data_IF_236771106505
#
_entry.id   IF_236771106505
#
_cell.length_a   1.000
_cell.length_b   1.000
_cell.length_c   1.000
_cell.angle_alpha   90.00
_cell.angle_beta   90.00
_cell.angle_gamma   90.00
#
_symmetry.space_group_name_H-M   'P 1'
#
loop_
_entity.id
_entity.type
_entity.pdbx_description
1 polymer ?
#
# COMPACT_ATOMS: atom_id res chain seq x y z
N UNK A 1 1.38 -8.49 -11.68
CA UNK A 1 1.62 -8.29 -10.17
C UNK A 1 1.01 -7.44 -9.44
N UNK A 2 -0.44 -8.12 -8.69
CA UNK A 2 -1.29 -7.33 -8.35
C UNK A 2 -0.52 -6.10 -7.23
N UNK A 3 -0.93 -4.78 -7.19
CA UNK A 3 -0.44 -4.07 -5.94
C UNK A 3 -1.91 -3.13 -5.74
N UNK A 4 -1.84 -2.13 -4.46
CA UNK A 4 -2.49 -1.42 -3.45
C UNK A 4 -1.79 -0.28 -3.52
N UNK A 5 -2.55 0.88 -3.22
CA UNK A 5 -1.58 2.35 -3.13
C UNK A 5 -2.73 2.52 -1.63
N UNK A 6 -1.95 3.04 -0.67
CA UNK A 6 -2.68 3.64 0.47
C UNK A 6 -1.89 5.20 0.56
N UNK A 7 -2.38 6.01 0.74
CA UNK A 7 -1.95 7.30 0.84
C UNK A 7 -3.06 8.15 0.58
N UNK A 8 -3.04 9.43 1.86
CA UNK A 8 -4.14 10.54 2.04
C UNK A 8 -3.75 11.38 1.55
N UNK A 9 -3.22 11.59 0.63
CA UNK A 9 -2.86 12.69 -0.33
C UNK A 9 -3.30 12.32 -1.59
N UNK A 10 -4.65 13.06 -1.86
CA UNK A 10 -4.68 12.42 -3.29
C UNK A 10 -4.09 12.78 -4.62
N UNK A 11 -3.15 14.13 -4.99
CA UNK A 11 -2.00 13.67 -5.57
C UNK A 11 -1.02 12.92 -5.82
N UNK A 12 -0.12 12.46 -4.58
CA UNK A 12 0.21 11.07 -4.40
C UNK A 12 -0.43 10.20 -5.09
N UNK A 13 -1.36 9.54 -4.69
CA UNK A 13 -2.70 8.36 -5.32
C UNK A 13 -2.35 8.65 -6.63
N UNK A 14 -2.55 9.87 -7.23
CA UNK A 14 -2.95 10.31 -8.88
C UNK A 14 -1.60 10.30 -9.50
N UNK A 15 -0.46 10.35 -8.85
CA UNK A 15 0.87 10.59 -9.61
C UNK A 15 1.01 8.97 -9.56
N UNK A 16 0.92 7.68 -8.34
CA UNK A 16 1.12 6.49 -8.37
C UNK A 16 0.33 5.44 -9.39
N UNK A 17 -0.95 6.15 -9.39
CA UNK A 17 -1.65 5.68 -10.34
C UNK A 17 -1.03 5.89 -11.68
N UNK A 18 -0.82 7.05 -12.25
CA UNK A 18 -0.35 7.32 -13.40
C UNK A 18 0.85 6.76 -14.02
N UNK A 19 1.74 6.29 -13.06
CA UNK A 19 3.17 5.83 -13.13
C UNK A 19 2.90 3.78 -12.91
N UNK A 20 1.89 3.60 -12.71
CA UNK A 20 1.18 2.11 -12.66
C UNK A 20 0.84 1.93 -13.66
N UNK A 21 0.14 2.63 -14.38
CA UNK A 21 -0.81 2.46 -16.09
C UNK A 21 0.41 2.29 -17.00
N UNK A 22 1.48 3.14 -16.83
CA UNK A 22 2.56 3.08 -17.62
C UNK A 22 3.68 1.98 -18.07
N UNK A 23 3.28 0.61 -16.62
CA UNK A 23 3.80 -0.71 -16.29
C UNK A 23 3.26 -1.67 -16.71
N UNK A 24 3.62 -2.66 -17.75
CA UNK A 24 1.96 -3.57 -18.20
C UNK A 24 2.43 -4.83 -16.89
N UNK A 25 3.29 -4.88 -16.38
CA UNK A 25 3.17 -6.04 -15.59
C UNK A 25 3.13 -6.00 -14.18
N UNK A 26 2.16 -4.34 -14.19
CA UNK A 26 1.69 -4.25 -13.02
C UNK A 26 -0.15 -4.08 -12.92
N UNK A 27 -0.73 -4.84 -11.86
CA UNK A 27 -2.12 -4.35 -11.91
C UNK A 27 -2.49 -3.70 -10.47
N UNK A 28 -3.08 -2.29 -10.84
CA UNK A 28 -3.75 -1.60 -10.08
C UNK A 28 -4.80 -2.60 -9.11
N UNK A 29 -4.75 -2.95 -7.97
CA UNK A 29 -6.32 -3.49 -7.25
C UNK A 29 -7.30 -2.26 -6.75
N UNK A 30 -6.53 -1.52 -5.93
CA UNK A 30 -7.11 -0.46 -5.34
C UNK A 30 -6.65 1.11 -5.46
N UNK A 31 -7.13 1.79 -5.11
CA UNK A 31 -6.42 3.34 -4.72
C UNK A 31 -7.08 3.65 -3.25
N UNK A 32 -6.31 3.46 -2.34
CA UNK A 32 -7.26 3.59 -0.90
C UNK A 32 -6.56 5.16 -0.39
N UNK A 33 -7.67 5.60 0.20
CA UNK A 33 -7.63 7.02 1.35
C UNK A 33 -6.66 6.37 2.81
N UNK A 34 -7.26 5.43 2.97
CA UNK A 34 -7.24 5.33 4.81
C UNK A 34 -7.05 3.61 4.55
N UNK A 35 -6.29 2.93 5.81
CA UNK A 35 -5.70 1.60 5.67
C UNK A 35 -7.11 0.53 5.97
N UNK A 36 -8.11 1.21 6.53
CA UNK A 36 -9.30 0.71 7.24
C UNK A 36 -9.98 -0.09 5.71
N UNK A 37 -9.93 0.95 4.03
CA UNK A 37 -10.62 0.60 2.92
C UNK A 37 -9.41 -0.95 2.26
N UNK A 38 -8.28 -0.71 3.05
CA UNK A 38 -7.51 -1.29 2.03
C UNK A 38 -7.13 -2.68 2.58
N UNK A 39 -8.68 -3.30 3.54
CA UNK A 39 -8.33 -4.36 4.45
C UNK A 39 -9.10 -5.61 3.75
N UNK A 40 -10.26 -4.98 3.18
CA UNK A 40 -10.81 -6.30 2.22
C UNK A 40 -10.38 -6.95 0.84
N UNK A 41 -9.07 -5.79 0.22
CA UNK A 41 -8.59 -6.38 -0.65
C UNK A 41 -7.13 -7.24 -0.01
N UNK A 42 -6.23 -6.74 0.95
CA UNK A 42 -5.76 -7.42 1.89
C UNK A 42 -6.15 -9.07 2.17
N UNK A 43 -7.13 -9.03 2.65
CA UNK A 43 -7.32 -10.43 3.53
C UNK A 43 -7.69 -11.70 2.52
N UNK A 44 -7.51 -11.18 0.75
CA UNK A 44 -7.78 -11.83 -0.16
C UNK A 44 -6.57 -12.45 -0.75
N UNK A 45 -5.25 -12.10 0.25
CA UNK A 45 -4.29 -12.57 -0.11
C UNK A 45 -3.54 -12.66 -1.13
N UNK A 46 -3.48 -11.51 -2.02
CA UNK A 46 -3.12 -11.37 -3.98
C UNK A 46 -2.51 -10.47 -4.00
N UNK A 47 -2.28 -9.80 -2.61
CA UNK A 47 -1.43 -8.13 -3.17
C UNK A 47 0.16 -8.69 -3.41
N UNK A 48 0.80 -8.52 -4.02
CA UNK A 48 2.51 -8.36 -4.35
C UNK A 48 3.36 -7.25 -3.88
N UNK A 49 2.22 -6.00 -4.32
CA UNK A 49 3.18 -4.78 -3.82
C UNK A 49 1.78 -3.54 -3.36
N UNK A 50 2.64 -2.84 -1.94
CA UNK A 50 2.03 -2.11 -1.36
C UNK A 50 2.67 -0.58 -1.69
N UNK A 51 2.20 0.10 -2.30
CA UNK A 51 2.61 1.49 -2.04
C UNK A 51 2.08 2.33 -0.69
N UNK A 52 2.57 2.47 -0.15
CA UNK A 52 1.97 3.52 0.77
C UNK A 52 2.51 4.59 1.47
N UNK A 53 2.50 5.54 1.89
CA UNK A 53 2.72 6.43 3.22
C UNK A 53 3.12 5.80 4.16
N UNK A 54 4.30 5.83 4.95
CA UNK A 54 4.26 4.71 6.35
C UNK A 54 3.77 5.66 7.35
N UNK A 55 4.18 7.23 7.44
CA UNK A 55 3.09 7.91 7.93
C UNK A 55 2.03 8.13 8.76
N UNK A 56 1.25 6.88 8.77
CA UNK A 56 -0.30 6.90 8.89
C UNK A 56 -0.75 6.93 10.17
N UNK A 57 -0.90 8.06 11.19
CA UNK A 57 -1.10 8.21 12.46
C UNK A 57 -2.29 7.58 12.94
N UNK A 58 -3.10 6.55 12.62
CA UNK A 58 -4.59 5.58 13.58
C UNK A 58 -4.28 4.52 13.84
N UNK A 59 -3.55 3.84 12.36
CA UNK A 59 -3.18 2.52 12.82
C UNK A 59 -1.95 1.97 12.47
N UNK A 60 -1.17 1.31 13.35
CA UNK A 60 -0.08 0.97 13.02
C UNK A 60 -0.15 0.10 11.33
N UNK A 61 -0.34 0.52 10.56
CA UNK A 61 -0.26 -0.06 9.15
C UNK A 61 0.59 -1.05 8.95
N UNK A 62 1.75 -0.85 9.36
CA UNK A 62 3.40 -1.56 9.60
C UNK A 62 2.86 -3.14 10.79
N UNK A 63 2.20 -2.77 11.64
CA UNK A 63 1.79 -3.80 12.39
C UNK A 63 0.85 -4.68 11.44
N UNK A 64 -0.12 -4.27 10.89
CA UNK A 64 -1.24 -4.86 10.35
C UNK A 64 -0.71 -5.65 9.18
N UNK A 65 0.15 -5.02 7.96
CA UNK A 65 1.40 -5.83 7.35
C UNK A 65 1.79 -6.88 8.51
N UNK A 66 2.36 -6.63 8.90
CA UNK A 66 3.30 -7.90 9.89
C UNK A 66 2.16 -9.07 10.06
N UNK A 67 1.35 -9.16 10.35
CA UNK A 67 0.30 -10.00 10.86
C UNK A 67 -0.45 -10.92 9.64
N UNK A 68 0.37 -10.08 8.57
CA UNK A 68 -0.08 -10.97 7.25
C UNK A 68 0.72 -12.70 7.32
N UNK A 69 0.16 -13.56 6.65
CA UNK A 69 1.06 -14.48 6.47
C UNK A 69 1.98 -14.64 5.32
N UNK A 70 1.29 -13.82 4.25
CA UNK A 70 1.91 -13.59 3.32
C UNK A 70 2.21 -12.09 2.73
N UNK A 71 3.45 -10.97 3.54
CA UNK A 71 2.96 -9.52 3.54
C UNK A 71 3.46 -9.41 1.74
N UNK A 72 3.01 -8.08 1.27
CA UNK A 72 3.51 -7.60 0.21
C UNK A 72 5.00 -7.08 0.35
N UNK A 73 5.56 -6.86 -0.81
CA UNK A 73 6.70 -6.26 -0.55
C UNK A 73 5.99 -4.57 -0.44
N UNK A 74 7.06 -3.53 0.23
CA UNK A 74 6.39 -2.78 0.87
C UNK A 74 7.04 -1.23 0.04
N UNK A 75 6.69 -0.31 -1.15
CA UNK A 75 7.25 0.69 -1.32
C UNK A 75 6.59 1.77 -0.41
N UNK A 76 7.68 3.07 0.06
CA UNK A 76 7.03 4.23 0.91
C UNK A 76 8.39 4.97 0.46
N UNK A 77 8.10 6.14 0.29
CA UNK A 77 8.76 7.73 -0.25
C UNK A 77 10.14 7.15 0.83
N UNK A 78 9.30 7.04 2.30
CA UNK A 78 10.27 7.26 3.33
C UNK A 78 11.41 6.11 3.90
N UNK A 79 12.28 6.36 4.73
CA UNK A 79 12.89 4.74 5.29
C UNK A 79 11.41 4.64 6.68
N UNK A 80 11.49 3.07 6.56
CA UNK A 80 10.63 2.67 7.50
C UNK A 80 11.35 2.34 8.69
N UNK A 81 11.19 3.83 9.37
CA UNK A 81 11.95 3.81 11.00
C UNK A 81 11.04 2.54 11.82
N UNK A 82 11.65 1.74 12.33
CA UNK A 82 11.31 0.60 12.89
C UNK A 82 11.53 1.48 14.45
N UNK A 83 10.82 1.91 14.91
CA UNK A 83 10.48 2.28 16.29
C UNK A 83 10.49 1.47 17.29
N UNK A 84 12.12 1.56 17.61
CA UNK A 84 12.23 0.40 19.19
C UNK A 84 11.24 -0.53 20.10
#
# INVERSE_FOLDING_TARGET
MKCLIIDDEPLARETIEEYIAKIPSLELVASCKHVFESLEYMNNGDIDLLFSDIHMPEVNGIDFIKSLQNPPYVFSSRPIQIMP
#
